data_IF_658433166003
#
_entry.id   IF_658433166003
#
_cell.length_a   1.000
_cell.length_b   1.000
_cell.length_c   1.000
_cell.angle_alpha   90.00
_cell.angle_beta   90.00
_cell.angle_gamma   90.00
#
_symmetry.space_group_name_H-M   'P 1'
#
loop_
_entity.id
_entity.type
_entity.pdbx_description
1 polymer ?
#
# COMPACT_ATOMS: atom_id res chain seq x y z
N UNK A 1 -15.66 2.01 0.86
CA UNK A 1 -14.50 1.79 0.31
C UNK A 1 -13.30 2.48 1.29
N UNK A 2 -12.62 1.41 1.52
CA UNK A 2 -11.29 1.92 2.71
C UNK A 2 -10.31 2.88 2.06
N UNK A 3 -10.05 3.90 2.36
CA UNK A 3 -8.90 4.85 1.95
C UNK A 3 -7.70 5.18 2.94
N UNK A 4 -6.70 5.37 2.48
CA UNK A 4 -5.63 5.90 3.34
C UNK A 4 -5.45 7.20 3.42
N UNK A 5 -5.33 8.04 4.85
CA UNK A 5 -5.09 9.53 4.77
C UNK A 5 -3.88 10.06 5.21
N UNK A 6 -2.98 10.63 4.18
CA UNK A 6 -1.84 11.07 5.09
C UNK A 6 -2.28 12.10 5.86
N UNK A 7 -1.70 12.32 7.19
CA UNK A 7 -1.73 13.22 8.35
C UNK A 7 -1.49 14.40 8.26
N UNK A 8 -0.58 14.34 6.99
CA UNK A 8 -0.43 15.89 6.76
C UNK A 8 -1.19 16.99 6.05
N UNK A 9 -2.27 16.31 5.25
CA UNK A 9 -3.29 16.48 4.62
C UNK A 9 -5.07 16.44 5.91
N UNK A 10 -4.55 15.88 6.81
CA UNK A 10 -5.68 16.18 8.08
C UNK A 10 -5.91 17.50 8.55
N UNK A 11 -7.01 18.18 8.31
CA UNK A 11 -7.50 19.60 9.22
C UNK A 11 -6.91 19.79 10.27
N UNK A 12 -6.50 20.75 11.01
CA UNK A 12 -6.79 21.01 12.21
C UNK A 12 -7.79 20.78 13.08
N UNK A 13 -7.53 19.01 13.32
CA UNK A 13 -8.57 18.92 14.87
C UNK A 13 -7.56 19.21 16.06
N UNK A 14 -8.69 19.70 16.81
CA UNK A 14 -8.29 20.48 18.23
C UNK A 14 -7.48 19.62 19.11
N UNK A 15 -7.91 18.46 19.27
CA UNK A 15 -7.72 17.20 19.48
C UNK A 15 -6.20 16.42 19.63
N UNK A 16 -5.91 16.96 17.76
CA UNK A 16 -4.84 16.11 18.06
C UNK A 16 -3.17 17.38 17.89
N UNK A 17 -2.19 17.36 18.93
CA UNK A 17 -1.12 17.85 18.68
C UNK A 17 -0.26 16.99 17.96
N UNK A 18 1.18 17.56 17.17
CA UNK A 18 2.27 17.30 17.26
C UNK A 18 3.15 17.89 16.84
N UNK A 19 4.73 17.46 17.12
CA UNK A 19 6.04 18.54 17.06
C UNK A 19 6.45 18.51 15.65
N UNK A 20 5.91 17.62 14.42
CA UNK A 20 6.28 17.82 13.32
C UNK A 20 5.25 17.81 12.15
N UNK A 21 4.32 18.80 12.62
CA UNK A 21 3.23 19.22 11.70
C UNK A 21 1.99 17.80 10.73
N UNK A 22 2.02 16.37 11.29
CA UNK A 22 1.75 14.94 11.05
C UNK A 22 2.82 14.49 10.25
N UNK A 23 4.05 15.08 9.85
CA UNK A 23 4.08 14.25 8.39
C UNK A 23 4.95 12.92 8.71
N UNK A 24 4.35 12.09 8.10
CA UNK A 24 4.77 10.19 8.42
C UNK A 24 3.34 9.92 9.00
N UNK A 25 2.47 10.42 9.71
CA UNK A 25 1.17 9.79 10.08
C UNK A 25 0.11 9.18 8.96
N UNK A 26 -0.61 8.31 9.07
CA UNK A 26 -1.61 7.76 8.07
C UNK A 26 -2.76 7.08 8.95
N UNK A 27 -4.00 7.08 8.74
CA UNK A 27 -5.35 6.68 9.37
C UNK A 27 -6.13 5.86 7.99
N UNK A 28 -6.57 5.05 8.49
CA UNK A 28 -7.46 4.24 7.59
C UNK A 28 -9.02 5.24 7.88
N UNK A 29 -9.68 5.55 6.86
CA UNK A 29 -11.32 5.82 6.60
C UNK A 29 -12.01 5.64 5.55
N UNK A 30 -13.09 5.08 6.26
CA UNK A 30 -14.24 4.79 5.17
C UNK A 30 -15.25 5.73 4.49
N UNK A 31 -15.38 5.72 3.23
CA UNK A 31 -16.41 6.39 2.84
C UNK A 31 -17.42 5.50 1.62
N UNK A 32 -18.38 5.32 2.03
CA UNK A 32 -19.38 4.41 1.20
C UNK A 32 -19.86 5.25 -0.26
N UNK A 33 -19.35 6.22 -0.88
CA UNK A 33 -19.53 7.16 -1.64
C UNK A 33 -18.26 7.39 -2.38
N UNK A 34 -17.24 6.53 -2.40
CA UNK A 34 -16.56 6.33 -3.51
C UNK A 34 -15.82 5.55 -3.36
N UNK A 35 -15.14 4.82 -5.32
CA UNK A 35 -14.27 4.00 -5.50
C UNK A 35 -15.59 4.00 -7.18
N UNK A 36 -14.71 3.84 -8.18
CA UNK A 36 -15.27 3.06 -9.40
C UNK A 36 -15.38 1.52 -9.28
N UNK A 37 -16.66 1.08 -10.60
CA UNK A 37 -17.00 -0.01 -10.18
C UNK A 37 -15.69 -1.28 -10.24
N UNK A 38 -14.97 -0.95 -11.26
CA UNK A 38 -13.56 -1.64 -11.41
C UNK A 38 -13.08 -1.36 -10.17
N UNK A 39 -12.47 -0.29 -9.58
CA UNK A 39 -11.81 -0.06 -7.83
C UNK A 39 -12.74 -1.35 -6.66
N UNK A 40 -14.00 -0.60 -6.54
CA UNK A 40 -14.59 -2.06 -5.85
C UNK A 40 -14.60 -3.39 -5.96
N UNK A 41 -14.42 -3.96 -7.31
CA UNK A 41 -14.34 -5.22 -8.02
C UNK A 41 -12.89 -5.47 -7.27
N UNK A 42 -11.84 -5.25 -7.76
CA UNK A 42 -10.93 -5.79 -7.58
C UNK A 42 -10.25 -5.41 -6.08
N UNK A 43 -10.81 -4.26 -4.78
CA UNK A 43 -10.22 -4.61 -3.50
C UNK A 43 -11.08 -5.47 -3.33
N UNK A 44 -12.45 -6.11 -3.86
CA UNK A 44 -12.98 -7.45 -3.09
C UNK A 44 -12.76 -8.58 -3.38
N UNK A 45 -12.11 -8.22 -4.66
CA UNK A 45 -10.91 -9.91 -5.19
C UNK A 45 -9.63 -9.74 -4.22
N UNK A 46 -9.25 -8.60 -3.97
CA UNK A 46 -8.09 -8.85 -2.90
C UNK A 46 -8.95 -9.46 -1.60
N UNK A 47 -10.03 -8.80 -0.96
CA UNK A 47 -10.55 -9.59 0.43
C UNK A 47 -10.80 -11.07 0.04
N UNK A 48 -11.38 -11.59 -0.88
CA UNK A 48 -11.53 -12.65 -1.48
C UNK A 48 -10.11 -13.41 -1.43
N UNK A 49 -9.23 -13.21 -1.94
CA UNK A 49 -7.83 -14.19 -1.66
C UNK A 49 -7.28 -13.62 -0.05
N UNK A 50 -7.68 -12.84 0.37
CA UNK A 50 -7.11 -13.08 1.57
C UNK A 50 -7.65 -13.73 2.71
N UNK A 51 -9.17 -13.47 2.47
CA UNK A 51 -9.53 -14.68 3.40
C UNK A 51 -9.20 -16.34 2.61
N UNK A 52 -9.05 -16.71 1.89
CA UNK A 52 -8.98 -18.47 1.34
C UNK A 52 -7.57 -18.46 1.16
N UNK A 53 -6.80 -17.80 1.79
CA UNK A 53 -5.14 -18.13 1.51
C UNK A 53 -4.40 -18.05 3.05
N UNK A 54 -5.29 -18.55 4.27
CA UNK A 54 -5.05 -18.20 5.35
C UNK A 54 -4.79 -17.10 5.82
N UNK A 55 -4.71 -16.12 6.85
CA UNK A 55 -4.77 -14.74 7.38
C UNK A 55 -3.21 -14.36 7.48
N UNK A 56 -2.69 -13.75 6.52
CA UNK A 56 -1.25 -13.23 6.37
C UNK A 56 -1.71 -11.92 6.01
N UNK A 57 -1.68 -11.42 7.53
CA UNK A 57 -2.18 -10.22 7.92
C UNK A 57 -1.41 -9.19 7.24
N UNK A 58 -1.93 -8.41 5.71
CA UNK A 58 -1.65 -7.30 5.36
C UNK A 58 -2.17 -6.08 4.86
N UNK A 59 -2.56 -5.30 5.74
CA UNK A 59 -3.12 -4.47 4.91
C UNK A 59 -2.63 -3.21 3.76
N UNK A 60 -1.37 -3.55 3.83
CA UNK A 60 -0.41 -2.79 2.75
C UNK A 60 -0.94 -2.82 1.45
N UNK A 61 -1.44 -4.37 0.58
CA UNK A 61 -2.03 -4.26 -0.22
C UNK A 61 -3.14 -3.33 -1.14
N UNK A 62 -3.64 -3.33 0.12
CA UNK A 62 -5.14 -1.83 -0.44
C UNK A 62 -4.60 -0.39 -0.59
N UNK A 63 -3.69 -0.03 0.04
CA UNK A 63 -3.01 1.66 0.18
C UNK A 63 -2.45 1.13 -1.35
N UNK A 64 -1.50 -0.02 -1.55
CA UNK A 64 -0.65 0.12 -2.33
C UNK A 64 -1.28 0.12 -3.93
N UNK A 65 -2.24 -0.36 -3.97
CA UNK A 65 -3.42 -0.14 -5.39
C UNK A 65 -3.66 1.10 -5.09
N UNK A 66 -4.42 1.57 -4.41
CA UNK A 66 -5.04 3.51 -4.23
C UNK A 66 -3.71 3.96 -4.78
N UNK A 67 -2.30 3.69 -4.43
CA UNK A 67 -1.16 4.99 -4.58
C UNK A 67 -1.04 4.91 -5.97
N UNK A 68 -0.84 3.36 -6.11
CA UNK A 68 0.02 3.21 -7.61
C UNK A 68 -1.30 3.82 -8.88
N UNK A 69 -2.39 3.43 -8.53
CA UNK A 69 -3.48 3.93 -9.55
C UNK A 69 -3.60 5.61 -9.71
N UNK A 70 -3.64 6.18 -8.95
CA UNK A 70 -3.69 7.87 -8.11
C UNK A 70 -2.74 8.21 -9.60
N UNK A 71 -1.68 7.63 -8.93
CA UNK A 71 -0.12 8.19 -9.89
C UNK A 71 -0.03 7.23 -11.06
N UNK A 72 -0.92 6.61 -11.84
CA UNK A 72 -1.29 6.04 -12.93
C UNK A 72 0.07 4.63 -13.38
N UNK A 73 0.33 4.67 -12.52
CA UNK A 73 1.69 4.18 -12.23
C UNK A 73 2.19 2.72 -12.95
N UNK A 74 2.91 2.35 -13.85
CA UNK A 74 3.17 1.40 -14.72
C UNK A 74 4.57 0.80 -14.38
N UNK A 75 4.66 -0.23 -14.17
CA UNK A 75 5.72 -1.07 -14.41
C UNK A 75 6.49 -1.38 -15.52
N UNK A 76 7.13 -0.92 -16.00
CA UNK A 76 7.46 -0.94 -17.81
C UNK A 76 9.06 -2.26 -17.21
N UNK A 77 10.05 -2.14 -16.49
CA UNK A 77 10.72 -3.14 -16.46
C UNK A 77 10.62 -4.32 -16.15
N UNK A 78 10.43 -5.69 -16.44
CA UNK A 78 10.27 -6.76 -16.35
C UNK A 78 10.76 -7.18 -15.50
N UNK A 79 10.22 -8.47 -14.50
CA UNK A 79 10.58 -8.93 -13.78
C UNK A 79 11.69 -9.91 -13.73
N UNK A 80 13.13 -9.70 -13.34
CA UNK A 80 14.00 -10.69 -13.37
C UNK A 80 13.65 -11.76 -12.91
N UNK A 81 13.66 -13.19 -13.36
CA UNK A 81 13.65 -14.63 -12.98
C UNK A 81 14.89 -15.11 -13.21
N UNK A 82 15.37 -15.55 -11.89
CA UNK A 82 16.36 -16.08 -11.91
C UNK A 82 16.00 -17.60 -10.85
N UNK A 83 16.42 -18.77 -11.83
CA UNK A 83 16.33 -20.01 -11.00
C UNK A 83 17.43 -20.68 -10.27
N UNK A 84 18.52 -20.31 -10.72
CA UNK A 84 19.76 -20.34 -9.48
C UNK A 84 20.63 -19.26 -9.16
N UNK A 85 20.82 -18.99 -8.13
CA UNK A 85 21.14 -18.05 -7.19
C UNK A 85 22.83 -18.03 -7.78
N UNK A 86 23.38 -19.01 -8.23
CA UNK A 86 25.09 -19.55 -8.81
C UNK A 86 25.29 -18.41 -10.15
N UNK A 87 24.02 -18.46 -11.10
CA UNK A 87 24.02 -17.74 -12.21
C UNK A 87 23.77 -15.82 -11.89
N UNK A 88 23.80 -15.62 -10.84
CA UNK A 88 23.38 -14.18 -10.96
C UNK A 88 23.98 -13.34 -11.65
N UNK A 89 24.04 -12.76 -12.35
CA UNK A 89 25.08 -10.94 -12.63
C UNK A 89 24.73 -9.99 -12.30
N UNK A 90 25.64 -9.48 -12.54
CA UNK A 90 25.60 -8.05 -12.21
C UNK A 90 23.82 -6.97 -12.94
N UNK A 91 23.78 -7.60 -14.60
CA UNK A 91 22.67 -7.23 -14.81
C UNK A 91 21.24 -7.33 -14.83
N UNK A 92 21.28 -8.49 -13.91
CA UNK A 92 20.13 -8.93 -13.16
C UNK A 92 19.60 -8.32 -12.22
N UNK A 93 20.46 -7.91 -10.99
CA UNK A 93 20.66 -7.04 -10.00
C UNK A 93 20.33 -5.93 -10.34
N UNK A 94 20.96 -5.47 -10.95
CA UNK A 94 20.76 -4.38 -11.48
C UNK A 94 19.19 -3.69 -11.76
N UNK A 95 19.23 -4.62 -12.61
CA UNK A 95 17.33 -4.44 -13.26
C UNK A 95 16.86 -4.47 -12.42
N UNK A 96 16.52 -5.67 -11.41
CA UNK A 96 16.07 -5.90 -10.37
C UNK A 96 15.93 -4.24 -9.28
N UNK A 97 16.74 -4.26 -8.72
CA UNK A 97 17.31 -2.94 -8.29
C UNK A 97 16.49 -1.90 -9.10
N UNK A 98 16.55 -1.57 -10.42
CA UNK A 98 15.60 -0.34 -10.49
C UNK A 98 14.71 -0.75 -10.69
N UNK A 99 13.93 -1.77 -11.00
CA UNK A 99 12.66 -2.44 -10.97
C UNK A 99 11.91 -1.95 -9.53
N UNK A 100 12.50 -2.37 -8.02
CA UNK A 100 12.24 -2.02 -7.27
C UNK A 100 12.36 -0.62 -6.86
N UNK A 101 13.28 0.11 -7.35
CA UNK A 101 13.28 1.43 -6.77
C UNK A 101 11.93 2.55 -7.14
N UNK A 102 12.01 2.01 -8.39
CA UNK A 102 10.94 2.79 -9.23
C UNK A 102 9.58 2.57 -8.20
N UNK A 103 9.32 0.87 -8.26
CA UNK A 103 8.19 0.95 -7.58
C UNK A 103 8.07 1.11 -6.12
N UNK A 104 9.14 1.15 -5.23
CA UNK A 104 9.03 2.28 -4.16
C UNK A 104 8.54 3.92 -4.29
N UNK A 105 9.45 4.50 -5.48
CA UNK A 105 9.26 5.87 -5.36
C UNK A 105 7.61 6.09 -5.60
N UNK A 106 6.84 5.15 -6.63
CA UNK A 106 5.30 5.44 -6.79
C UNK A 106 4.79 5.09 -5.36
N UNK A 107 5.41 4.53 -4.73
CA UNK A 107 4.78 4.25 -3.24
C UNK A 107 4.55 5.36 -2.40
N UNK A 108 5.58 6.36 -2.55
CA UNK A 108 6.22 7.21 -1.92
C UNK A 108 4.32 8.24 -1.77
N UNK A 109 4.32 8.61 0.10
CA UNK A 109 3.46 9.66 0.40
C UNK A 109 4.00 11.34 -0.02
N UNK A 110 2.68 11.87 -0.42
CA UNK A 110 3.56 13.54 -1.14
C UNK A 110 4.20 14.20 -0.01
N UNK A 111 3.59 13.90 1.92
CA UNK A 111 4.58 13.99 2.46
C UNK A 111 5.99 13.13 2.64
N UNK A 112 6.65 12.91 1.86
CA UNK A 112 7.65 12.34 1.34
C UNK A 112 7.75 10.82 2.30
N UNK A 113 7.23 10.33 3.13
CA UNK A 113 7.56 9.19 3.64
C UNK A 113 6.76 7.88 3.20
N UNK A 114 7.10 6.65 3.10
CA UNK A 114 6.32 5.13 3.25
C UNK A 114 5.73 4.74 4.03
N UNK A 115 4.02 4.94 3.24
CA UNK A 115 2.73 4.32 4.34
C UNK A 115 3.36 2.81 4.21
N UNK A 116 3.38 2.03 6.05
CA UNK A 116 3.70 0.82 6.27
C UNK A 116 2.54 0.80 7.20
N UNK A 117 2.22 -0.34 6.74
CA UNK A 117 1.57 -1.33 8.06
C UNK A 117 2.68 -1.90 9.08
N UNK A 118 2.62 -1.02 10.65
CA UNK A 118 3.34 -2.02 11.23
C UNK A 118 2.74 -2.95 11.87
N UNK A 119 2.09 -4.21 11.91
CA UNK A 119 1.62 -5.11 12.64
C UNK A 119 2.45 -5.86 13.06
N UNK A 120 2.07 -5.71 14.51
CA UNK A 120 2.69 -6.63 15.44
C UNK A 120 1.79 -7.95 15.64
N UNK A 121 0.68 -7.86 16.48
CA UNK A 121 -0.85 -8.41 16.80
C UNK A 121 -2.01 -8.15 15.63
N UNK A 122 -2.28 -9.15 14.99
CA UNK A 122 -3.14 -9.39 13.88
C UNK A 122 -4.54 -8.59 13.95
N UNK A 123 -5.03 -7.98 15.81
CA UNK A 123 -5.91 -7.56 15.95
C UNK A 123 -6.07 -5.95 15.60
N UNK A 124 -5.74 -5.35 14.60
CA UNK A 124 -5.81 -4.07 14.57
C UNK A 124 -5.69 -3.89 12.89
N UNK A 125 -6.30 -4.95 12.10
CA UNK A 125 -6.36 -5.36 10.50
C UNK A 125 -7.42 -5.17 10.34
N UNK A 126 -8.00 -3.32 10.03
CA UNK A 126 -9.23 -2.74 9.81
C UNK A 126 -9.59 -3.60 8.60
N UNK A 127 -9.18 -2.79 7.23
CA UNK A 127 -9.61 -2.95 6.17
C UNK A 127 -9.96 -4.47 5.62
N UNK A 128 -9.47 -5.43 6.00
CA UNK A 128 -9.53 -6.71 4.93
C UNK A 128 -10.47 -7.74 6.02
N UNK A 129 -10.86 -7.14 7.43
CA UNK A 129 -12.28 -7.96 8.62
C UNK A 129 -13.17 -7.55 8.02
N UNK A 130 -14.81 -8.04 7.26
CA UNK A 130 -15.34 -7.83 7.42
C UNK A 130 -16.44 -8.57 8.38
N UNK A 131 -17.25 -8.18 9.74
CA UNK A 131 -18.16 -9.54 10.00
C UNK A 131 -19.33 -9.26 9.32
N UNK A 132 -19.71 -10.62 8.71
CA UNK A 132 -20.60 -10.40 8.22
C UNK A 132 -21.14 -11.39 9.28
#
# INVERSE_FOLDING_TARGET
MWRLRIGAKAEKDSHMSTTNNYIGRQVWEFDANVGSPEELAEVEEARRNFSNNGYKASADLLWRMQFLREKKFEQKIPRARIEDAKKIRYEDAKTALRRGLLYMAALQADDGHWPAENSGCMLFDAPFVSYT
#
